data_IF_244641963153
#
_entry.id   IF_244641963153
#
_cell.length_a   1.000
_cell.length_b   1.000
_cell.length_c   1.000
_cell.angle_alpha   90.00
_cell.angle_beta   90.00
_cell.angle_gamma   90.00
#
_symmetry.space_group_name_H-M   'P 1'
#
loop_
_entity.id
_entity.type
_entity.pdbx_description
1 polymer ?
#
# COMPACT_ATOMS: atom_id res chain seq x y z
N UNK A 1 -14.82 -16.39 -1.41
CA UNK A 1 -15.13 -15.74 -2.27
C UNK A 1 -14.98 -14.03 -1.28
N UNK A 2 -15.57 -13.69 -0.39
CA UNK A 2 -15.02 -12.69 0.11
C UNK A 2 -13.88 -11.93 0.14
N UNK A 3 -12.64 -12.43 0.16
CA UNK A 3 -11.44 -12.06 -0.21
C UNK A 3 -11.11 -11.22 -1.63
N UNK A 4 -11.71 -12.05 -2.35
CA UNK A 4 -11.73 -11.55 -4.05
C UNK A 4 -12.09 -10.49 -4.21
N UNK A 5 -13.66 -10.43 -3.50
CA UNK A 5 -14.43 -9.23 -3.46
C UNK A 5 -13.49 -8.43 -3.24
N UNK A 6 -13.30 -7.98 -1.72
CA UNK A 6 -12.36 -6.96 -0.60
C UNK A 6 -11.42 -6.54 -2.08
N UNK A 7 -10.42 -7.69 -2.39
CA UNK A 7 -9.51 -6.58 -3.17
C UNK A 7 -9.52 -6.30 -4.54
N UNK A 8 -10.88 -6.83 -4.97
CA UNK A 8 -11.13 -5.99 -6.51
C UNK A 8 -11.64 -4.76 -6.03
N UNK A 9 -12.53 -4.64 -4.87
CA UNK A 9 -12.90 -3.38 -4.52
C UNK A 9 -11.62 -2.36 -3.94
N UNK A 10 -10.70 -2.61 -3.09
CA UNK A 10 -9.72 -1.52 -3.05
C UNK A 10 -8.87 -1.55 -4.57
N UNK A 11 -8.90 -2.82 -5.47
CA UNK A 11 -8.17 -2.30 -6.70
C UNK A 11 -8.72 -1.33 -7.60
N UNK A 12 -10.29 -1.26 -7.89
CA UNK A 12 -11.50 -0.63 -8.48
C UNK A 12 -11.07 1.01 -7.59
N UNK A 13 -11.26 1.00 -6.62
CA UNK A 13 -10.66 2.00 -5.54
C UNK A 13 -9.82 2.79 -5.82
N UNK A 14 -8.63 2.11 -6.38
CA UNK A 14 -7.50 2.47 -6.67
C UNK A 14 -7.51 3.19 -8.12
N UNK A 15 -8.09 2.32 -8.93
CA UNK A 15 -8.01 3.33 -10.13
C UNK A 15 -8.91 4.67 -10.19
N UNK A 16 -9.95 4.54 -9.44
CA UNK A 16 -10.96 5.57 -9.03
C UNK A 16 -10.18 6.92 -8.83
N UNK A 17 -9.44 6.38 -7.74
CA UNK A 17 -8.41 7.63 -7.38
C UNK A 17 -7.30 8.11 -8.25
N UNK A 18 -6.63 6.76 -8.80
CA UNK A 18 -5.83 7.54 -9.90
C UNK A 18 -6.29 8.54 -10.85
N UNK A 19 -7.72 8.03 -11.35
CA UNK A 19 -8.47 8.64 -12.69
C UNK A 19 -8.60 10.30 -11.68
N UNK A 20 -8.96 10.20 -10.76
CA UNK A 20 -9.41 12.21 -9.73
C UNK A 20 -8.21 12.50 -9.79
N UNK A 21 -7.14 12.22 -9.58
CA UNK A 21 -5.84 12.46 -9.40
C UNK A 21 -5.35 13.17 -10.59
N UNK A 22 -5.50 12.68 -11.53
CA UNK A 22 -5.36 13.07 -13.05
C UNK A 22 -6.00 13.79 -13.34
N UNK A 23 -7.30 13.97 -12.83
CA UNK A 23 -8.13 14.88 -13.43
C UNK A 23 -7.89 16.32 -12.74
N UNK A 24 -8.05 16.08 -11.69
CA UNK A 24 -7.23 17.49 -10.03
C UNK A 24 -6.67 17.99 -10.78
N UNK A 25 -5.14 17.32 -11.00
CA UNK A 25 -3.69 18.01 -11.43
C UNK A 25 -4.07 18.95 -12.60
N UNK A 26 -4.88 18.32 -13.79
CA UNK A 26 -5.20 18.74 -15.26
C UNK A 26 -5.78 19.87 -14.97
N UNK A 27 -6.83 19.96 -14.08
CA UNK A 27 -7.67 21.48 -13.69
C UNK A 27 -6.82 22.13 -13.16
N UNK A 28 -5.84 21.81 -12.08
CA UNK A 28 -4.96 22.13 -11.52
C UNK A 28 -3.90 23.56 -12.59
N UNK A 29 -3.93 22.66 -13.57
CA UNK A 29 -2.62 23.26 -14.87
C UNK A 29 -3.65 23.99 -15.58
N UNK A 30 -4.80 23.38 -15.40
CA UNK A 30 -6.04 24.38 -16.55
C UNK A 30 -5.63 26.06 -15.97
N UNK A 31 -6.16 25.58 -14.79
CA UNK A 31 -7.11 27.03 -13.98
C UNK A 31 -5.69 27.85 -14.09
N UNK A 32 -4.38 27.05 -13.73
CA UNK A 32 -3.29 28.35 -13.73
C UNK A 32 -2.74 29.28 -15.01
N UNK A 33 -2.58 28.18 -16.19
CA UNK A 33 -2.47 28.96 -17.56
C UNK A 33 -3.52 29.46 -18.55
N UNK A 34 -4.54 28.83 -18.53
CA UNK A 34 -6.22 29.03 -19.26
C UNK A 34 -6.56 30.26 -18.44
N UNK A 35 -7.30 30.01 -17.35
CA UNK A 35 -7.95 30.68 -16.33
C UNK A 35 -7.27 31.71 -15.23
N UNK A 36 -5.84 32.04 -15.64
CA UNK A 36 -4.87 32.43 -14.70
C UNK A 36 -5.22 32.92 -13.04
N UNK A 37 -6.44 32.04 -13.26
CA UNK A 37 -6.75 31.89 -11.80
C UNK A 37 -6.35 30.99 -10.53
N UNK A 38 -4.95 31.40 -9.50
CA UNK A 38 -4.63 29.99 -8.85
C UNK A 38 -5.83 29.77 -7.54
N UNK A 39 -6.61 28.71 -7.79
CA UNK A 39 -6.65 27.83 -6.73
C UNK A 39 -6.27 27.04 -6.52
N UNK A 40 -5.94 27.24 -5.03
CA UNK A 40 -4.95 26.20 -4.51
C UNK A 40 -5.05 24.89 -3.65
N UNK A 41 -6.83 24.64 -3.59
CA UNK A 41 -7.10 23.82 -3.12
C UNK A 41 -7.10 22.36 -3.75
N UNK A 42 -6.80 22.61 -5.33
CA UNK A 42 -6.51 20.99 -5.84
C UNK A 42 -5.06 20.68 -5.15
N UNK A 43 -3.98 21.68 -5.09
CA UNK A 43 -2.55 21.33 -4.27
C UNK A 43 -2.94 20.59 -3.02
N UNK A 44 -4.43 20.64 -2.21
CA UNK A 44 -4.37 19.92 -0.91
C UNK A 44 -5.36 18.34 -1.22
N UNK A 45 -5.94 18.29 -2.56
CA UNK A 45 -6.85 17.16 -2.84
C UNK A 45 -6.08 16.46 -3.63
N UNK A 46 -4.87 16.73 -4.57
CA UNK A 46 -3.75 15.85 -5.23
C UNK A 46 -2.89 15.19 -4.19
N UNK A 47 -2.47 15.96 -2.80
CA UNK A 47 -1.68 15.14 -1.74
C UNK A 47 -2.27 14.68 -1.07
N UNK A 48 -3.66 14.47 -0.72
CA UNK A 48 -4.37 13.70 -0.22
C UNK A 48 -4.53 12.13 -1.12
N UNK A 49 -5.13 12.35 -2.45
CA UNK A 49 -5.14 11.49 -3.14
C UNK A 49 -3.86 10.44 -3.47
N UNK A 50 -2.88 11.36 -3.89
CA UNK A 50 -1.56 10.81 -4.26
C UNK A 50 -1.26 9.90 -3.01
N UNK A 51 -1.26 10.81 -1.74
CA UNK A 51 -0.49 9.46 -0.23
C UNK A 51 -1.34 8.23 -0.18
N UNK A 52 -2.42 8.13 -0.65
CA UNK A 52 -3.56 7.36 -0.39
C UNK A 52 -3.12 6.72 -1.56
N UNK A 53 -3.19 6.31 -2.50
CA UNK A 53 -2.72 5.94 -3.61
C UNK A 53 -1.33 4.97 -3.38
N UNK A 54 -0.68 5.68 -2.84
CA UNK A 54 0.87 5.09 -2.17
C UNK A 54 0.77 3.98 -1.41
N UNK A 55 0.06 4.41 -0.61
CA UNK A 55 0.15 3.17 0.63
C UNK A 55 -1.12 2.02 0.35
N UNK A 56 -2.53 2.28 -0.59
CA UNK A 56 -2.97 1.07 -1.38
C UNK A 56 -2.45 0.48 -2.00
N UNK A 57 -1.48 0.96 -2.80
CA UNK A 57 -0.91 0.76 -3.95
C UNK A 57 0.00 -0.25 -3.82
N UNK A 58 1.28 -0.09 -2.50
CA UNK A 58 2.44 -0.44 -1.84
C UNK A 58 1.35 -1.86 -1.29
N UNK A 59 0.23 -1.99 -0.88
CA UNK A 59 -0.40 -2.86 -0.01
C UNK A 59 -1.11 -3.98 -0.79
N UNK A 60 -1.65 -3.39 -2.24
CA UNK A 60 -1.70 -4.30 -3.47
C UNK A 60 -0.73 -4.69 -3.98
N UNK A 61 0.57 -3.97 -4.38
CA UNK A 61 1.33 -4.76 -4.54
C UNK A 61 2.53 -6.02 -3.62
N UNK A 62 1.72 -5.79 -2.24
CA UNK A 62 2.08 -7.27 -1.55
C UNK A 62 1.47 -8.32 -2.04
N UNK A 63 -0.06 -7.98 -2.74
CA UNK A 63 -1.04 -9.13 -2.81
C UNK A 63 -0.78 -9.51 -3.81
N UNK A 64 -0.08 -8.61 -4.93
CA UNK A 64 0.28 -9.34 -6.11
C UNK A 64 1.87 -10.49 -6.11
N UNK A 65 2.06 -10.19 -5.26
CA UNK A 65 4.11 -10.93 -5.16
C UNK A 65 4.79 -10.17 -5.45
N UNK A 66 4.29 -8.68 -6.00
CA UNK A 66 5.08 -8.24 -6.72
C UNK A 66 6.73 -7.66 -5.83
N UNK A 67 6.73 -8.10 -4.69
CA UNK A 67 7.74 -8.10 -3.66
C UNK A 67 8.67 -9.25 -3.70
N UNK A 68 7.69 -10.53 -4.19
CA UNK A 68 8.40 -11.96 -4.12
C UNK A 68 9.10 -11.92 -5.78
N UNK A 69 8.83 -11.07 -6.53
CA UNK A 69 9.57 -11.57 -8.14
C UNK A 69 11.19 -11.25 -8.09
N UNK A 70 11.65 -11.21 -7.00
CA UNK A 70 13.03 -11.14 -7.00
C UNK A 70 13.52 -12.99 -7.62
N UNK A 71 12.39 -13.73 -8.28
CA UNK A 71 13.12 -14.09 -9.20
C UNK A 71 14.13 -14.75 -10.10
N UNK A 72 14.41 -13.85 -10.24
CA UNK A 72 15.54 -13.30 -11.53
C UNK A 72 16.76 -13.29 -10.36
N UNK A 73 16.33 -13.17 -9.49
CA UNK A 73 17.78 -13.13 -8.87
C UNK A 73 18.02 -14.35 -7.97
N UNK A 74 16.98 -15.18 -7.52
CA UNK A 74 16.57 -16.27 -6.36
C UNK A 74 17.13 -17.27 -7.23
N UNK A 75 16.58 -17.13 -8.81
CA UNK A 75 16.52 -18.64 -9.79
C UNK A 75 18.23 -19.28 -9.51
N UNK A 76 19.21 -18.12 -9.29
CA UNK A 76 20.88 -18.57 -8.94
C UNK A 76 21.53 -18.91 -7.88
N UNK A 77 20.06 -19.42 -6.77
CA UNK A 77 20.48 -19.43 -5.30
C UNK A 77 19.99 -20.91 -5.13
N UNK A 78 20.83 -21.93 -3.98
CA UNK A 78 20.48 -23.44 -3.72
C UNK A 78 18.73 -23.55 -3.28
N UNK A 79 17.98 -23.80 -3.43
CA UNK A 79 16.46 -23.80 -2.67
C UNK A 79 16.83 -23.76 -0.95
N UNK A 80 17.56 -24.23 -0.65
CA UNK A 80 17.32 -23.60 0.72
C UNK A 80 17.87 -21.92 1.13
N UNK A 81 18.46 -21.59 0.31
CA UNK A 81 18.50 -20.22 0.09
C UNK A 81 17.41 -19.43 -0.30
N UNK A 82 16.82 -19.60 -1.44
CA UNK A 82 15.83 -19.05 -1.68
C UNK A 82 14.45 -19.44 -0.92
N UNK A 83 14.12 -20.44 -0.12
CA UNK A 83 13.13 -20.31 1.00
C UNK A 83 13.57 -19.17 2.11
N UNK A 84 14.61 -19.35 2.56
CA UNK A 84 15.14 -18.54 3.15
C UNK A 84 14.62 -16.95 3.36
N UNK A 85 15.32 -16.23 1.99
CA UNK A 85 14.97 -15.49 1.28
C UNK A 85 13.43 -14.92 1.24
N UNK A 86 12.66 -16.24 0.33
CA UNK A 86 11.31 -15.81 0.89
C UNK A 86 10.49 -15.42 1.92
N UNK A 87 10.84 -16.33 3.13
CA UNK A 87 10.39 -15.95 4.53
C UNK A 87 11.10 -14.38 4.75
N UNK A 88 12.21 -14.37 4.92
CA UNK A 88 12.67 -13.24 5.37
C UNK A 88 12.12 -11.81 4.60
N UNK A 89 11.96 -11.32 3.43
CA UNK A 89 10.52 -10.63 2.99
C UNK A 89 9.36 -10.94 3.33
N UNK A 90 8.75 -12.02 3.61
CA UNK A 90 7.17 -11.73 3.99
C UNK A 90 7.70 -11.16 5.59
N UNK A 91 8.87 -11.53 6.76
CA UNK A 91 8.46 -11.02 7.83
C UNK A 91 9.06 -9.74 7.46
N UNK A 92 9.52 -8.82 7.01
CA UNK A 92 9.73 -7.65 6.51
C UNK A 92 9.19 -6.94 6.16
N UNK A 93 8.35 -7.23 5.53
CA UNK A 93 6.95 -6.66 4.92
C UNK A 93 5.49 -6.57 5.81
N UNK A 94 5.74 -8.05 6.95
CA UNK A 94 4.87 -8.02 8.26
C UNK A 94 5.49 -6.41 9.26
N UNK A 95 7.12 -6.78 9.42
CA UNK A 95 7.38 -5.62 9.79
C UNK A 95 6.87 -4.60 9.80
N UNK A 96 7.23 -4.10 8.29
CA UNK A 96 6.68 -2.48 8.00
C UNK A 96 5.02 -2.29 8.28
N UNK A 97 4.69 -3.42 7.67
CA UNK A 97 2.95 -2.79 7.96
C UNK A 97 3.06 -2.72 9.76
N UNK A 98 3.64 -3.05 10.32
CA UNK A 98 3.24 -3.20 12.39
C UNK A 98 4.17 -1.68 12.50
N UNK A 99 4.78 -1.18 12.22
CA UNK A 99 5.43 -0.07 12.46
C UNK A 99 4.63 0.80 11.56
N UNK A 100 4.43 1.04 10.53
CA UNK A 100 3.31 1.80 9.81
C UNK A 100 2.00 1.94 11.01
N UNK A 101 1.57 0.61 10.78
CA UNK A 101 0.45 1.20 12.33
C UNK A 101 0.93 1.64 13.51
N UNK A 102 1.76 1.59 13.95
CA UNK A 102 2.40 1.72 15.45
C UNK A 102 2.38 3.17 15.02
N UNK A 103 3.51 3.76 14.43
CA UNK A 103 3.65 4.77 13.98
C UNK A 103 3.03 5.99 13.50
N UNK A 104 2.40 5.48 12.48
CA UNK A 104 1.02 6.08 11.75
C UNK A 104 -0.04 6.66 12.62
N UNK A 105 -0.37 5.93 13.31
CA UNK A 105 -1.77 6.23 14.14
C UNK A 105 -1.29 6.81 15.63
N UNK A 106 0.03 7.45 15.89
CA UNK A 106 0.71 8.80 16.59
C UNK A 106 0.60 9.39 15.67
N UNK A 107 0.77 9.38 14.04
CA UNK A 107 0.72 10.91 13.42
C UNK A 107 -0.75 11.45 13.04
N UNK A 108 -1.71 10.15 13.02
CA UNK A 108 -3.15 10.55 12.99
C UNK A 108 -3.62 11.31 14.14
N UNK A 109 -3.18 10.68 15.15
CA UNK A 109 -3.59 11.69 16.52
C UNK A 109 -3.12 12.95 16.69
N UNK A 110 -2.04 13.09 15.95
CA UNK A 110 -1.12 14.61 15.99
C UNK A 110 -1.68 15.40 15.17
N UNK A 111 -1.76 14.71 13.97
CA UNK A 111 -2.71 15.25 12.41
C UNK A 111 -4.39 15.96 13.11
N UNK A 112 -4.66 15.18 13.73
CA UNK A 112 -6.14 15.44 14.24
C UNK A 112 -6.10 16.94 14.91
N UNK A 113 -5.17 17.94 15.27
CA UNK A 113 -5.33 19.18 15.68
C UNK A 113 -4.55 20.31 14.52
N UNK A 114 -4.30 19.43 13.90
CA UNK A 114 -3.87 20.38 12.69
C UNK A 114 -5.08 20.33 11.20
N UNK A 115 -4.89 21.36 11.04
CA UNK A 115 -5.83 21.38 9.60
C UNK A 115 -5.17 21.98 8.33
N UNK A 116 -5.67 21.83 7.23
CA UNK A 116 -5.03 22.01 5.74
C UNK A 116 -5.65 23.65 5.81
N UNK A 117 -4.05 24.31 5.25
CA UNK A 117 -4.45 25.94 5.29
C UNK A 117 -5.97 26.45 4.44
N UNK A 118 -6.39 25.26 3.45
CA UNK A 118 -7.45 25.53 2.31
C UNK A 118 -8.81 25.41 2.83
N UNK A 119 -8.78 23.77 2.82
CA UNK A 119 -9.82 23.20 2.62
C UNK A 119 -10.42 23.28 4.39
N UNK A 120 -9.49 23.68 5.42
CA UNK A 120 -9.97 22.76 6.52
C UNK A 120 -9.61 22.11 6.86
N UNK A 121 -9.46 21.03 6.43
CA UNK A 121 -9.62 19.68 6.66
C UNK A 121 -8.73 19.00 7.59
N UNK A 122 -9.00 17.93 8.73
CA UNK A 122 -8.16 17.52 9.25
C UNK A 122 -6.57 16.56 8.91
N UNK A 123 -5.59 16.74 9.32
CA UNK A 123 -4.47 16.64 8.94
C UNK A 123 -4.69 14.97 9.22
N UNK A 124 -5.45 14.37 9.97
CA UNK A 124 -5.56 13.34 10.27
C UNK A 124 -5.75 12.35 9.31
N UNK A 125 -6.95 12.82 8.57
CA UNK A 125 -7.40 12.00 7.34
C UNK A 125 -6.65 11.58 6.14
N UNK A 126 -5.54 12.72 5.99
CA UNK A 126 -4.43 12.12 5.21
C UNK A 126 -3.03 11.15 5.43
N UNK A 127 -3.20 11.49 6.84
CA UNK A 127 -2.23 10.13 7.51
C UNK A 127 -2.57 9.11 7.80
N UNK A 128 -4.04 8.47 7.74
CA UNK A 128 -4.98 7.66 8.00
C UNK A 128 -4.44 6.32 6.72
N UNK A 129 -4.33 7.00 5.84
CA UNK A 129 -3.63 5.67 5.18
C UNK A 129 -2.50 5.33 4.88
N UNK A 130 -1.44 5.68 5.88
CA UNK A 130 -0.56 5.06 6.72
C UNK A 130 -1.40 3.88 7.38
N UNK A 131 -1.72 3.61 8.88
CA UNK A 131 -2.61 2.65 9.17
C UNK A 131 -3.19 1.65 8.23
N UNK A 132 -3.66 2.47 7.90
CA UNK A 132 -4.70 1.33 6.86
C UNK A 132 -3.86 0.53 5.97
N UNK A 133 -2.94 1.52 4.99
CA UNK A 133 -2.32 0.64 4.32
C UNK A 133 -1.05 -0.59 5.06
N UNK A 134 -0.58 -0.12 5.93
CA UNK A 134 -0.09 -1.44 7.26
C UNK A 134 -0.95 -2.51 7.38
N UNK A 135 -2.16 -2.35 7.57
CA UNK A 135 -3.05 -3.39 7.98
C UNK A 135 -3.57 -4.47 6.81
N UNK A 136 -3.74 -3.75 5.85
CA UNK A 136 -3.70 -4.43 4.60
C UNK A 136 -2.42 -5.21 3.96
N UNK A 137 -1.14 -4.15 4.13
CA UNK A 137 -0.07 -5.22 3.89
C UNK A 137 -0.23 -6.08 4.63
N UNK A 138 0.08 -6.57 5.99
CA UNK A 138 -0.04 -7.32 6.86
C UNK A 138 -0.72 -8.50 6.44
N UNK A 139 -2.67 -8.20 6.37
CA UNK A 139 -3.41 -8.75 5.67
C UNK A 139 -3.15 -9.75 4.29
N UNK A 140 -2.68 -9.15 3.45
CA UNK A 140 -2.18 -9.74 2.25
C UNK A 140 -1.35 -10.44 2.49
N UNK A 141 -0.03 -10.47 3.14
CA UNK A 141 1.14 -10.92 3.60
C UNK A 141 0.65 -12.65 4.45
N UNK A 142 -0.05 -12.62 4.92
CA UNK A 142 -0.22 -14.15 5.88
C UNK A 142 -0.69 -15.06 5.08
N UNK A 143 -1.40 -14.81 4.02
CA UNK A 143 -1.41 -16.22 3.01
C UNK A 143 0.25 -16.46 2.28
N UNK A 144 1.09 -15.75 1.92
CA UNK A 144 2.20 -15.76 1.57
C UNK A 144 3.40 -16.38 2.80
N UNK A 145 2.84 -16.11 4.02
CA UNK A 145 3.74 -16.54 5.21
C UNK A 145 3.57 -18.14 5.11
N UNK A 146 1.84 -18.56 5.38
CA UNK A 146 1.47 -19.51 5.61
C UNK A 146 1.81 -20.56 4.63
N UNK A 147 1.77 -20.05 3.17
CA UNK A 147 2.65 -20.87 1.90
C UNK A 147 3.89 -21.34 2.07
N UNK A 148 4.53 -20.58 2.37
CA UNK A 148 6.25 -20.48 2.39
C UNK A 148 6.90 -21.05 4.05
N UNK A 149 5.96 -21.18 5.17
CA UNK A 149 6.18 -22.39 6.20
C UNK A 149 5.80 -23.47 5.36
N UNK A 150 4.32 -23.74 5.13
CA UNK A 150 3.95 -25.27 5.06
C UNK A 150 4.49 -26.01 4.03
N UNK A 151 5.60 -25.13 2.69
CA UNK A 151 6.59 -25.71 2.07
C UNK A 151 7.61 -26.28 2.90
N UNK A 152 7.59 -26.01 4.32
CA UNK A 152 8.80 -26.66 5.41
C UNK A 152 8.41 -27.71 5.43
N UNK A 153 7.21 -28.65 5.24
CA UNK A 153 6.97 -30.24 5.76
C UNK A 153 7.79 -31.27 5.25
N UNK A 154 8.71 -31.59 5.87
CA UNK A 154 9.55 -32.75 5.26
C UNK A 154 8.78 -34.05 4.80
N UNK A 155 7.39 -34.24 5.12
CA UNK A 155 6.94 -35.73 4.88
C UNK A 155 5.96 -35.18 3.48
N UNK A 156 5.75 -34.56 3.11
CA UNK A 156 5.38 -34.50 1.93
C UNK A 156 5.99 -34.72 0.63
N UNK A 157 7.86 -34.92 0.58
CA UNK A 157 8.56 -35.68 -0.15
C UNK A 157 8.57 -36.74 -0.22
N UNK A 158 7.70 -37.82 0.76
CA UNK A 158 8.05 -39.26 1.14
C UNK A 158 7.22 -40.09 0.40
N UNK A 159 6.63 -39.27 -0.26
CA UNK A 159 5.28 -40.33 -0.88
C UNK A 159 5.59 -40.80 -2.51
N UNK A 160 5.72 -42.44 -2.76
CA UNK A 160 5.83 -42.75 -3.49
C UNK A 160 4.94 -42.93 -4.68
#
# INVERSE_FOLDING_TARGET
>A
MLRRAASNLVEGLLLVMMVLLCADVFLGVFSRYVLRSTFTWYDEIARLLFVWIVFLGAAVGVRHGAHFRLHLVTDRFAPPARRAAEVLSVLAIILLGAVLIQQGWKIVELGQFQQTPVMGLSKGWVYACMPAGGALMILYSLPHLWRAVSAVDPRAASRP
#
